data_IF_572101695235
#
_entry.id   IF_572101695235
#
_cell.length_a   1.000
_cell.length_b   1.000
_cell.length_c   1.000
_cell.angle_alpha   90.00
_cell.angle_beta   90.00
_cell.angle_gamma   90.00
#
_symmetry.space_group_name_H-M   'P 1'
#
loop_
_entity.id
_entity.type
_entity.pdbx_description
1 polymer ?
#
# COMPACT_ATOMS: atom_id res chain seq x y z
N UNK A 1 -10.91 -2.67 12.58
CA UNK A 1 -9.75 -0.95 12.69
C UNK A 1 -10.42 -0.18 12.05
N UNK A 2 -9.83 1.19 11.97
CA UNK A 2 -9.97 2.32 10.67
C UNK A 2 -9.10 2.31 10.00
N UNK A 3 -9.19 2.10 8.53
CA UNK A 3 -8.30 2.50 7.46
C UNK A 3 -8.64 4.01 6.62
N UNK A 4 -7.08 4.74 6.36
CA UNK A 4 -7.05 5.59 5.68
C UNK A 4 -6.94 5.85 3.94
N UNK A 5 -7.77 6.65 3.32
CA UNK A 5 -7.20 6.45 2.20
C UNK A 5 -6.64 7.78 1.75
N UNK A 6 -5.91 8.01 0.84
CA UNK A 6 -5.07 9.67 1.04
C UNK A 6 -5.67 9.77 -0.89
N UNK A 7 -5.90 10.90 -1.42
CA UNK A 7 -6.52 11.24 -2.68
C UNK A 7 -6.55 12.59 -2.93
N UNK A 8 -6.83 12.65 -4.24
CA UNK A 8 -7.24 13.81 -4.58
C UNK A 8 -8.72 14.71 -5.02
N UNK A 9 -9.67 13.12 -4.53
CA UNK A 9 -10.97 13.20 -4.98
C UNK A 9 -11.43 12.42 -3.52
N UNK A 10 -12.81 12.77 -3.15
CA UNK A 10 -13.45 11.85 -2.09
C UNK A 10 -13.92 10.62 -3.11
N UNK A 11 -13.60 9.19 -1.93
CA UNK A 11 -13.71 8.02 -2.53
C UNK A 11 -14.39 7.60 -1.25
N UNK A 12 -15.96 7.60 -1.82
CA UNK A 12 -17.29 6.91 -1.27
C UNK A 12 -17.12 5.86 -1.04
N UNK A 13 -17.04 5.11 -2.81
CA UNK A 13 -16.91 3.62 -2.94
C UNK A 13 -15.94 3.55 -3.44
N UNK A 14 -14.94 2.86 -3.20
CA UNK A 14 -13.70 1.91 -3.41
C UNK A 14 -13.99 1.26 -4.77
N UNK A 15 -12.81 1.93 -5.56
CA UNK A 15 -12.40 1.25 -6.75
C UNK A 15 -10.87 1.02 -6.91
N UNK A 16 -10.79 -0.38 -7.78
CA UNK A 16 -9.34 -0.48 -8.21
C UNK A 16 -9.58 -0.04 -9.96
N UNK A 17 -8.59 0.67 -9.50
CA UNK A 17 -8.30 1.56 -10.53
C UNK A 17 -6.82 0.90 -11.40
N UNK A 18 -6.94 0.54 -12.99
CA UNK A 18 -4.87 0.85 -13.33
C UNK A 18 -4.44 2.36 -13.38
N UNK A 19 -3.48 1.49 -12.52
CA UNK A 19 -2.77 2.21 -12.44
C UNK A 19 -1.20 3.00 -13.67
N UNK A 20 -0.95 4.14 -14.01
CA UNK A 20 -0.22 4.32 -14.94
C UNK A 20 1.21 4.49 -14.74
N UNK A 21 1.49 3.48 -13.52
CA UNK A 21 2.93 3.51 -12.80
C UNK A 21 2.56 1.85 -12.50
N UNK A 22 3.65 1.52 -11.84
CA UNK A 22 3.68 -0.27 -10.85
C UNK A 22 3.88 0.43 -9.32
N UNK A 23 3.11 -0.20 -8.65
CA UNK A 23 2.88 -0.22 -6.96
C UNK A 23 3.62 -1.21 -6.33
N UNK A 24 3.66 -1.30 -5.19
CA UNK A 24 4.18 -1.75 -4.22
C UNK A 24 3.38 -3.34 -4.01
N UNK A 25 2.24 -3.68 -4.09
CA UNK A 25 1.11 -4.89 -4.22
C UNK A 25 0.26 -4.47 -5.31
N UNK A 26 0.95 -4.43 -6.62
CA UNK A 26 0.11 -4.73 -7.50
C UNK A 26 -1.09 -3.38 -8.01
N UNK A 27 -1.71 -3.14 -9.10
CA UNK A 27 -3.18 -2.83 -9.13
C UNK A 27 -3.72 -2.84 -7.92
N UNK A 28 -4.33 -2.09 -6.75
CA UNK A 28 -5.44 -2.28 -6.17
C UNK A 28 -5.90 -0.86 -5.36
N UNK A 29 -6.74 -1.12 -4.49
CA UNK A 29 -7.16 0.48 -4.02
C UNK A 29 -6.38 -0.05 -2.32
N UNK A 30 -5.75 1.12 -2.22
CA UNK A 30 -4.77 1.10 -1.17
C UNK A 30 -5.16 1.96 -0.03
N UNK A 31 -5.00 1.47 1.41
CA UNK A 31 -5.32 2.09 2.20
C UNK A 31 -4.25 2.23 3.33
N UNK A 32 -4.00 2.66 4.67
CA UNK A 32 -2.89 2.46 5.83
C UNK A 32 -3.78 2.51 7.34
N UNK A 33 -3.54 1.99 8.08
CA UNK A 33 -4.15 2.36 9.74
C UNK A 33 -3.49 3.67 10.04
N UNK A 34 -2.21 4.08 9.36
CA UNK A 34 -1.65 5.53 9.42
C UNK A 34 -1.95 6.81 8.95
N UNK A 35 -3.12 7.62 9.88
CA UNK A 35 -3.91 8.96 9.31
C UNK A 35 -2.84 9.72 8.39
N UNK A 36 -1.67 9.69 9.32
CA UNK A 36 -0.65 10.88 8.47
C UNK A 36 0.23 9.99 7.31
N UNK A 37 0.48 8.55 7.56
CA UNK A 37 0.72 8.43 5.57
C UNK A 37 0.15 8.52 5.06
N UNK A 38 -1.44 8.27 5.16
CA UNK A 38 -2.85 8.64 4.04
C UNK A 38 -2.72 10.55 4.10
N UNK A 39 -2.72 11.13 4.90
CA UNK A 39 -2.11 12.39 4.73
C UNK A 39 -0.96 12.87 3.40
N UNK A 40 -0.33 11.96 3.50
CA UNK A 40 1.01 12.45 2.39
C UNK A 40 0.91 12.19 1.58
N UNK A 41 0.24 10.76 1.39
CA UNK A 41 -0.52 10.22 -0.29
C UNK A 41 -1.56 11.60 -0.67
N UNK A 42 -2.54 12.09 0.14
CA UNK A 42 -3.31 13.07 -0.49
C UNK A 42 -2.37 14.18 -0.80
N UNK A 43 -1.44 14.25 -0.44
CA UNK A 43 -0.68 15.92 -0.57
C UNK A 43 0.22 15.26 -1.35
N UNK A 44 0.98 14.34 -2.18
CA UNK A 44 1.63 13.93 -2.92
C UNK A 44 0.25 14.03 -4.54
N UNK A 45 -0.72 12.84 -4.48
CA UNK A 45 -1.88 12.67 -5.05
C UNK A 45 -2.32 14.75 -5.93
N UNK A 46 -2.81 15.16 -4.91
CA UNK A 46 -2.97 16.73 -4.93
C UNK A 46 -1.88 17.39 -6.11
N UNK A 47 -0.73 17.79 -5.14
CA UNK A 47 0.51 18.30 -6.91
C UNK A 47 0.34 17.29 -8.01
N UNK A 48 0.68 15.83 -7.97
CA UNK A 48 0.43 15.76 -9.39
C UNK A 48 -0.41 15.47 -9.75
N UNK A 49 -1.81 15.78 -9.94
CA UNK A 49 -2.85 16.15 -10.61
C UNK A 49 -3.45 17.67 -10.58
N UNK A 50 -2.55 18.66 -9.98
CA UNK A 50 -2.39 19.71 -9.93
C UNK A 50 -4.42 19.56 -9.45
N UNK A 51 -4.78 19.43 -8.69
CA UNK A 51 -5.95 19.12 -7.92
C UNK A 51 -6.08 20.48 -6.86
N UNK A 52 -6.59 21.59 -6.21
CA UNK A 52 -7.08 22.50 -5.49
C UNK A 52 -7.03 21.79 -4.43
N UNK A 53 -7.97 20.88 -3.82
CA UNK A 53 -7.99 19.95 -2.42
C UNK A 53 -7.04 18.30 -2.29
N UNK A 54 -7.16 17.73 -1.35
CA UNK A 54 -6.54 16.81 -0.93
C UNK A 54 -7.77 16.18 -0.30
N UNK A 55 -8.16 15.08 -0.47
CA UNK A 55 -9.04 14.28 0.80
C UNK A 55 -8.46 12.94 1.09
N UNK A 56 -8.99 12.62 2.77
CA UNK A 56 -8.59 11.64 3.13
C UNK A 56 -10.10 10.95 3.14
N UNK A 57 -10.03 9.93 3.12
CA UNK A 57 -11.45 8.89 2.95
C UNK A 57 -11.08 8.36 4.08
N UNK A 58 -12.25 7.52 5.20
CA UNK A 58 -12.33 7.21 6.25
C UNK A 58 -13.15 5.98 6.02
N UNK A 59 -12.58 4.75 6.28
CA UNK A 59 -13.21 3.41 6.31
C UNK A 59 -13.42 2.41 7.49
N UNK A 60 -14.57 2.09 7.78
CA UNK A 60 -14.35 0.86 8.95
C UNK A 60 -14.12 -0.80 8.38
N UNK A 61 -13.07 -1.30 8.77
CA UNK A 61 -12.36 -2.62 8.21
C UNK A 61 -12.55 -4.12 9.57
N UNK A 62 -13.53 -4.61 9.07
CA UNK A 62 -13.18 -5.69 10.30
C UNK A 62 -11.78 -6.63 10.20
N UNK A 63 -10.91 -6.62 11.13
CA UNK A 63 -9.15 -7.22 10.88
C UNK A 63 -9.79 -8.76 11.23
N UNK A 64 -11.36 -9.05 11.56
CA UNK A 64 -11.20 -11.13 11.34
C UNK A 64 -11.59 -11.65 10.01
N UNK A 65 -11.91 -10.74 8.57
CA UNK A 65 -10.98 -11.10 7.41
C UNK A 65 -9.68 -10.98 7.37
N UNK A 66 -9.17 -10.66 7.75
CA UNK A 66 -7.45 -11.47 6.96
C UNK A 66 -7.49 -13.04 7.42
N UNK A 67 -8.51 -13.39 8.11
CA UNK A 67 -8.41 -14.97 8.87
C UNK A 67 -9.66 -15.23 8.19
N UNK A 68 -10.45 -14.94 7.34
CA UNK A 68 -11.26 -15.33 6.69
C UNK A 68 -10.94 -16.22 4.98
N UNK A 69 -11.37 -17.74 5.17
CA UNK A 69 -10.80 -18.39 4.32
C UNK A 69 -11.32 -18.10 3.40
N UNK A 70 -12.42 -17.57 2.91
CA UNK A 70 -12.70 -17.02 1.71
C UNK A 70 -12.82 -16.14 0.90
N UNK A 71 -11.30 -15.41 1.59
CA UNK A 71 -10.17 -14.51 1.15
C UNK A 71 -9.01 -14.77 1.40
N UNK A 72 -8.25 -14.46 0.10
CA UNK A 72 -7.01 -15.12 -0.23
C UNK A 72 -5.96 -13.49 0.39
N UNK A 73 -5.64 -13.71 1.35
CA UNK A 73 -4.76 -12.97 2.55
C UNK A 73 -3.38 -13.20 2.44
N UNK A 74 -2.40 -12.34 2.36
CA UNK A 74 -1.06 -12.16 2.58
C UNK A 74 -0.72 -11.03 3.46
N UNK A 75 -0.25 -11.28 5.10
CA UNK A 75 0.24 -10.58 5.89
C UNK A 75 1.65 -10.29 5.89
N UNK A 76 2.70 -9.55 5.80
CA UNK A 76 4.13 -9.19 6.01
C UNK A 76 4.06 -7.96 7.40
N UNK A 77 4.62 -8.72 8.34
CA UNK A 77 4.33 -7.96 9.71
C UNK A 77 5.39 -7.34 9.70
N UNK A 78 7.05 -7.38 9.05
CA UNK A 78 7.79 -6.57 9.04
C UNK A 78 8.50 -6.75 7.35
N UNK A 79 9.35 -5.60 7.25
CA UNK A 79 9.85 -5.68 6.06
C UNK A 79 10.82 -6.35 5.94
N UNK A 80 10.69 -7.88 5.88
CA UNK A 80 11.64 -8.86 5.64
C UNK A 80 11.90 -9.11 4.23
N UNK A 81 12.75 -10.57 3.58
CA UNK A 81 13.29 -10.36 2.71
C UNK A 81 11.77 -11.14 1.75
N UNK A 82 10.92 -12.04 2.03
CA UNK A 82 9.58 -12.30 1.21
C UNK A 82 8.72 -10.97 1.27
N UNK A 83 9.00 -9.98 1.94
CA UNK A 83 7.93 -8.64 1.54
C UNK A 83 8.64 -8.11 0.44
N UNK A 84 10.05 -7.99 0.49
CA UNK A 84 10.77 -7.40 -0.40
C UNK A 84 11.25 -7.63 -1.74
N UNK A 85 11.06 -9.21 -2.16
CA UNK A 85 11.11 -9.60 -3.27
C UNK A 85 9.37 -9.60 -3.92
N UNK A 86 8.57 -9.67 -3.15
CA UNK A 86 6.97 -9.35 -3.46
C UNK A 86 6.91 -8.09 -3.80
N UNK A 87 7.39 -6.82 -3.53
CA UNK A 87 7.46 -5.57 -3.89
C UNK A 87 8.42 -5.30 -4.56
N UNK A 88 9.83 -5.93 -5.25
CA UNK A 88 10.59 -5.64 -6.35
C UNK A 88 9.75 -6.59 -7.77
N UNK A 89 9.28 -7.58 -7.20
CA UNK A 89 8.21 -8.42 -8.68
C UNK A 89 7.20 -7.48 -9.08
N UNK A 90 6.54 -6.57 -7.88
CA UNK A 90 5.39 -6.04 -8.35
C UNK A 90 5.75 -4.81 -8.95
N UNK A 91 7.11 -4.34 -8.97
CA UNK A 91 7.67 -3.40 -9.36
C UNK A 91 8.39 -3.12 -10.41
N UNK A 92 9.49 -4.13 -10.55
CA UNK A 92 10.13 -4.52 -11.76
C UNK A 92 10.07 -5.42 -12.61
N UNK A 93 9.12 -6.56 -12.38
CA UNK A 93 9.00 -7.41 -13.31
C UNK A 93 7.87 -7.41 -14.12
N UNK A 94 8.12 -6.56 -15.15
CA UNK A 94 6.89 -6.37 -16.20
C UNK A 94 6.22 -7.56 -16.47
N UNK A 95 4.57 -7.84 -16.17
CA UNK A 95 3.65 -8.70 -16.19
C UNK A 95 3.68 -9.70 -14.85
N UNK A 96 4.21 -9.52 -13.59
CA UNK A 96 4.09 -10.12 -12.61
C UNK A 96 2.64 -9.56 -12.29
N UNK A 97 1.89 -10.80 -11.82
CA UNK A 97 0.70 -11.02 -11.22
C UNK A 97 0.49 -11.94 -9.86
N UNK A 98 -0.43 -11.24 -9.34
CA UNK A 98 -0.99 -12.36 -7.86
C UNK A 98 -2.67 -12.49 -7.95
N UNK A 99 -3.02 -13.42 -7.44
CA UNK A 99 -4.42 -13.87 -7.04
C UNK A 99 -4.69 -13.26 -5.23
N UNK A 100 -3.76 -12.65 -4.32
CA UNK A 100 -4.53 -12.17 -3.17
C UNK A 100 -5.71 -10.96 -3.47
N UNK A 101 -6.53 -11.55 -2.71
CA UNK A 101 -7.85 -10.41 -2.27
C UNK A 101 -7.08 -8.99 -1.54
N UNK A 102 -6.38 -9.57 -0.44
CA UNK A 102 -5.73 -8.51 0.36
C UNK A 102 -4.53 -8.59 0.50
N UNK A 103 -3.89 -8.00 0.56
CA UNK A 103 -1.95 -7.74 1.14
C UNK A 103 -1.94 -6.68 2.16
N UNK A 104 -1.67 -7.01 3.07
CA UNK A 104 -1.49 -6.20 4.44
C UNK A 104 0.47 -6.02 4.47
N UNK A 105 1.03 -5.04 4.53
CA UNK A 105 2.19 -4.31 4.47
C UNK A 105 2.93 -3.67 4.98
N UNK A 106 4.43 -3.60 5.16
CA UNK A 106 5.13 -2.25 5.19
C UNK A 106 4.85 -1.36 4.10
N UNK A 107 4.75 0.00 4.01
CA UNK A 107 4.75 0.93 3.11
C UNK A 107 6.42 0.64 2.08
N UNK A 108 6.40 0.66 1.07
CA UNK A 108 7.94 0.90 0.27
C UNK A 108 8.26 2.30 0.03
N UNK A 109 8.29 2.71 1.08
CA UNK A 109 8.52 4.55 0.96
C UNK A 109 10.03 4.81 -0.17
N UNK A 110 10.54 5.93 -0.14
CA UNK A 110 11.42 6.59 -0.81
C UNK A 110 13.44 5.82 -0.59
N UNK A 111 13.28 5.91 1.39
CA UNK A 111 14.40 4.84 1.10
C UNK A 111 14.50 3.20 1.00
N UNK A 112 13.54 2.38 0.94
CA UNK A 112 13.19 1.30 0.30
C UNK A 112 13.35 1.45 -0.75
N UNK A 113 13.30 2.14 -1.71
CA UNK A 113 14.07 2.53 -3.11
C UNK A 113 15.68 2.89 -2.55
N UNK A 114 15.69 3.30 -1.96
CA UNK A 114 17.64 3.81 -1.62
C UNK A 114 18.16 2.40 -1.46
N UNK A 115 17.64 1.75 -0.96
CA UNK A 115 18.19 0.19 -0.69
C UNK A 115 18.09 -0.65 -1.43
N UNK A 116 16.79 -0.56 -2.30
CA UNK A 116 16.81 -1.66 -3.74
C UNK A 116 17.88 -1.03 -4.80
N UNK A 117 17.76 0.52 -5.34
CA UNK A 117 19.11 0.74 -6.21
C UNK A 117 20.23 0.00 -5.60
N UNK A 118 20.55 0.71 -4.28
CA UNK A 118 21.85 0.21 -3.80
C UNK A 118 21.97 -1.77 -3.87
N UNK A 119 20.75 -2.01 -3.49
CA UNK A 119 21.16 -3.65 -3.84
C UNK A 119 21.75 -3.85 -5.65
N UNK A 120 20.67 -3.45 -6.35
CA UNK A 120 20.64 -3.96 -7.75
C UNK A 120 21.78 -3.60 -8.25
N UNK A 121 22.75 -2.08 -8.30
CA UNK A 121 23.95 -2.02 -8.73
C UNK A 121 24.98 -2.48 -8.09
N UNK A 122 24.64 -3.62 -6.80
CA UNK A 122 25.97 -4.75 -5.87
C UNK A 122 26.50 -3.92 -5.12
N UNK A 123 26.02 -2.47 -5.05
CA UNK A 123 27.22 -1.76 -3.68
C UNK A 123 26.64 -2.38 -2.27
N UNK A 124 25.20 -3.40 -2.22
CA UNK A 124 24.98 -3.35 -1.21
C UNK A 124 24.22 -5.25 -1.06
N UNK A 125 24.47 -6.11 0.31
CA UNK A 125 23.54 -6.97 -0.77
C UNK A 125 22.48 -7.07 0.55
N UNK A 126 21.38 -8.18 -0.09
CA UNK A 126 19.72 -8.61 0.87
C UNK A 126 19.99 -8.28 1.83
N UNK A 127 20.96 -8.60 2.66
CA UNK A 127 20.78 -9.00 3.96
C UNK A 127 21.01 -7.31 4.54
N UNK A 128 22.27 -6.83 3.99
CA UNK A 128 22.20 -5.43 4.70
C UNK A 128 21.03 -4.65 4.57
N UNK A 129 20.57 -4.56 3.11
CA UNK A 129 19.32 -4.10 2.88
C UNK A 129 17.97 -4.43 4.10
N UNK A 130 17.70 -5.38 4.09
CA UNK A 130 16.79 -5.76 5.23
C UNK A 130 17.46 -5.46 6.43
N UNK A 131 18.24 -5.72 6.89
CA UNK A 131 18.77 -5.06 7.97
C UNK A 131 18.40 -3.73 8.34
N UNK A 132 19.16 -2.69 7.87
CA UNK A 132 18.85 -1.08 7.76
C UNK A 132 17.37 -0.81 7.40
N UNK A 133 16.62 -1.89 6.50
CA UNK A 133 15.00 -1.28 6.83
C UNK A 133 14.47 -1.53 7.54
N UNK A 134 14.82 -2.57 8.86
CA UNK A 134 14.50 -3.25 9.98
C UNK A 134 14.62 -2.41 11.07
N UNK A 135 15.55 -1.50 10.81
CA UNK A 135 15.76 -0.11 11.87
C UNK A 135 15.08 0.95 12.11
N UNK A 136 14.01 0.83 10.98
CA UNK A 136 12.76 2.36 10.75
C UNK A 136 11.63 1.37 11.26
N UNK A 137 10.25 2.42 11.56
CA UNK A 137 9.21 2.14 11.99
C UNK A 137 8.36 2.89 10.58
N UNK A 138 8.51 1.41 9.93
CA UNK A 138 7.09 2.05 8.19
C UNK A 138 5.94 1.75 9.11
N UNK A 139 5.34 2.26 8.28
CA UNK A 139 3.76 2.66 7.91
C UNK A 139 3.75 1.29 7.25
N UNK A 140 2.52 0.85 7.62
CA UNK A 140 1.64 -0.03 7.08
C UNK A 140 0.73 0.40 6.15
N UNK A 141 0.57 -0.28 4.94
CA UNK A 141 -0.49 -0.08 3.72
C UNK A 141 -1.68 -1.50 3.86
N UNK A 142 -2.75 -1.64 3.50
CA UNK A 142 -3.39 -2.50 3.16
C UNK A 142 -4.02 -1.88 1.68
N UNK A 143 -3.69 -3.67 0.88
CA UNK A 143 -4.40 -3.16 -0.62
C UNK A 143 -5.44 -4.66 -0.72
N UNK A 144 -6.78 -3.93 -1.54
CA UNK A 144 -7.75 -4.55 -1.44
C UNK A 144 -7.56 -4.96 -3.51
N UNK A 145 -7.54 -5.98 -4.08
CA UNK A 145 -7.52 -6.28 -4.87
C UNK A 145 -8.61 -7.22 -5.96
N UNK A 146 -9.71 -7.33 -4.94
CA UNK A 146 -10.94 -7.99 -5.78
C UNK A 146 -12.55 -7.19 -5.05
N UNK A 147 -13.16 -7.17 -6.13
CA UNK A 147 -14.18 -6.50 -5.67
C UNK A 147 -14.99 -6.92 -4.71
N UNK A 148 -14.76 -8.50 -3.60
CA UNK A 148 -14.73 -8.92 -2.74
C UNK A 148 -14.21 -8.13 -1.66
N UNK A 149 -12.98 -8.09 -1.86
CA UNK A 149 -11.94 -7.73 -1.27
C UNK A 149 -12.31 -6.06 -0.88
N UNK A 150 -12.96 -5.22 -1.31
CA UNK A 150 -13.84 -3.76 -1.33
C UNK A 150 -14.81 -4.14 -0.99
N UNK A 151 -15.86 -4.60 -0.58
CA UNK A 151 -17.20 -4.89 0.29
C UNK A 151 -17.20 -5.17 1.49
N UNK A 152 -15.71 -5.10 2.17
CA UNK A 152 -15.54 -5.00 3.56
C UNK A 152 -15.09 -3.45 3.98
N UNK A 153 -15.17 -2.76 3.16
CA UNK A 153 -14.58 -0.90 3.16
C UNK A 153 -15.90 -0.63 3.61
N UNK A 154 -16.62 -0.36 5.24
CA UNK A 154 -17.15 0.66 5.17
C UNK A 154 -17.01 1.73 5.26
N UNK A 155 -17.57 3.03 4.39
CA UNK A 155 -17.12 4.02 4.21
C UNK A 155 -17.72 4.89 5.69
N UNK A 156 -17.19 5.59 6.24
CA UNK A 156 -17.54 6.53 7.17
C UNK A 156 -17.74 7.94 7.03
N UNK A 157 -16.29 8.59 6.96
CA UNK A 157 -16.41 10.02 6.03
C UNK A 157 -15.60 10.21 5.39
N UNK A 158 -15.33 11.77 5.01
CA UNK A 158 -14.19 11.97 4.22
C UNK A 158 -13.67 13.59 4.88
N UNK A 159 -12.30 13.93 5.17
CA UNK A 159 -11.27 15.06 5.63
C UNK A 159 -11.13 15.64 4.36
N UNK A 160 -11.21 17.01 4.27
CA UNK A 160 -10.68 17.76 3.47
C UNK A 160 -9.02 18.14 3.28
N UNK A 161 -8.29 18.65 3.05
CA UNK A 161 -7.11 18.68 3.47
C UNK A 161 -5.94 20.12 2.48
#
# INVERSE_FOLDING_TARGET
>A
MILYHGSNVKVEKPAILKANRTLDFGNGFYTTSNKEQAYKWAKIKQARENSTQGFISIYKFDEDIFNDKAIKTIVFDEANEQWLNFVIDNRMNAGYTHDYDIIKGPVADDRVYACLNAFENKFMDIETAIKELRTYKLADQISFHSIKALSFLDFIECEVI
#
